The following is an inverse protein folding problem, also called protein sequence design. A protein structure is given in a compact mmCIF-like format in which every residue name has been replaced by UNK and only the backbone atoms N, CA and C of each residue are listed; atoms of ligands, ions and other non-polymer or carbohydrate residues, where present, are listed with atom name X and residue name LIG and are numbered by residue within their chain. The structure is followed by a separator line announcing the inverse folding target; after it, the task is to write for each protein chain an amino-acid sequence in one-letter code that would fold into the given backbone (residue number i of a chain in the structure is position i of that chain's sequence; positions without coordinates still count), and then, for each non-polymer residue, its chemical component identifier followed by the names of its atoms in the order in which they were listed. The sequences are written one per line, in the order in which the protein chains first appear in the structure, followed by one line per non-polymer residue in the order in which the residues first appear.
data_IF_714121945311
#
_entry.id   IF_714121945311
#
_cell.length_a   1.000
_cell.length_b   1.000
_cell.length_c   1.000
_cell.angle_alpha   90.00
_cell.angle_beta   90.00
_cell.angle_gamma   90.00
#
_symmetry.space_group_name_H-M   'P 1'
#
loop_
_entity.id
_entity.type
_entity.pdbx_description
1 polymer ?
#
# COMPACT_ATOMS: atom_id res chain seq x y z
N UNK A 1 20.51 3.64 5.11
CA UNK A 1 20.09 5.01 5.68
C UNK A 1 20.37 5.03 7.11
N UNK A 2 19.87 4.02 7.35
CA UNK A 2 20.05 4.17 9.47
C UNK A 2 21.89 4.40 9.74
N UNK A 3 22.72 3.73 9.39
CA UNK A 3 23.98 4.03 9.73
C UNK A 3 24.72 5.39 9.31
N UNK A 4 24.06 6.03 7.91
CA UNK A 4 24.35 7.26 7.45
C UNK A 4 23.65 8.47 8.24
N UNK A 5 22.63 8.03 8.94
CA UNK A 5 21.84 8.88 9.82
C UNK A 5 22.65 8.86 11.09
N UNK A 6 23.35 7.87 12.01
CA UNK A 6 24.06 7.70 12.85
C UNK A 6 25.27 8.53 13.05
N UNK A 7 26.44 8.36 11.67
CA UNK A 7 27.42 8.83 11.44
C UNK A 7 27.28 10.36 11.29
N UNK A 8 26.29 10.86 10.88
CA UNK A 8 25.73 12.38 10.75
C UNK A 8 25.67 13.14 12.08
N UNK A 9 24.75 12.56 12.66
CA UNK A 9 24.50 12.65 14.14
C UNK A 9 25.33 12.98 15.07
N UNK A 10 26.31 11.38 14.67
CA UNK A 10 27.63 11.58 15.47
C UNK A 10 28.73 12.67 15.08
N UNK A 11 28.94 12.61 13.38
CA UNK A 11 29.46 13.88 12.89
C UNK A 11 29.10 15.53 13.67
N UNK A 12 28.09 15.90 13.88
CA UNK A 12 27.12 16.98 14.70
C UNK A 12 27.50 17.48 16.17
N UNK A 13 26.99 15.62 16.54
CA UNK A 13 27.51 15.89 18.23
C UNK A 13 28.84 16.09 18.12
N UNK A 14 29.93 15.57 17.31
CA UNK A 14 31.22 16.22 17.68
C UNK A 14 31.70 17.94 17.65
N UNK A 15 30.78 17.60 16.26
CA UNK A 15 31.33 19.79 15.76
C UNK A 15 31.03 20.48 16.90
N UNK A 16 29.34 20.35 17.56
CA UNK A 16 28.95 20.71 18.90
C UNK A 16 29.76 20.59 20.09
N UNK A 17 30.23 19.65 20.52
CA UNK A 17 31.08 19.75 21.67
C UNK A 17 32.63 20.21 21.18
N UNK A 18 33.27 20.45 19.86
CA UNK A 18 34.49 20.87 19.70
C UNK A 18 34.29 22.35 19.96
N UNK A 19 32.76 22.75 19.23
CA UNK A 19 32.60 24.58 19.35
C UNK A 19 32.29 25.36 20.48
N UNK A 20 31.71 24.26 21.96
CA UNK A 20 31.60 23.83 22.72
C UNK A 20 32.96 24.49 23.75
N UNK A 21 34.22 23.84 23.19
CA UNK A 21 35.53 23.89 24.23
C UNK A 21 36.13 24.99 23.84
N UNK A 22 35.79 25.67 22.42
CA UNK A 22 36.80 26.62 22.22
C UNK A 22 35.85 27.98 22.85
N UNK A 23 34.36 27.90 22.93
CA UNK A 23 33.78 28.91 23.53
C UNK A 23 33.63 28.74 25.18
N UNK A 24 34.01 27.65 26.27
CA UNK A 24 33.68 27.66 27.17
C UNK A 24 35.60 28.32 27.75
N UNK A 25 36.42 28.68 27.16
CA UNK A 25 37.66 29.65 27.37
C UNK A 25 37.46 30.74 27.23
N UNK A 26 37.32 31.65 28.20
CA UNK A 26 36.94 33.42 28.18
C UNK A 26 38.05 33.59 27.56
N UNK A 27 39.43 33.20 27.54
CA UNK A 27 40.44 33.68 26.73
C UNK A 27 40.58 33.66 25.20
N UNK A 28 40.48 32.38 24.87
CA UNK A 28 40.39 32.48 23.57
C UNK A 28 39.07 31.92 22.84
N UNK A 29 38.13 32.50 23.24
CA UNK A 29 36.70 33.16 22.97
C UNK A 29 36.91 33.61 21.66
N UNK A 30 37.56 34.67 21.31
CA UNK A 30 37.86 35.73 20.41
C UNK A 30 39.43 35.65 19.92
N UNK A 31 39.87 35.92 18.66
CA UNK A 31 41.11 36.52 18.00
C UNK A 31 41.14 35.44 17.15
N UNK A 32 42.46 35.07 16.69
CA UNK A 32 42.82 34.37 15.34
C UNK A 32 43.40 33.05 15.50
N UNK A 33 43.69 32.70 16.62
CA UNK A 33 43.29 31.16 17.26
C UNK A 33 42.33 30.65 17.45
N UNK A 34 41.30 30.72 18.16
CA UNK A 34 39.89 30.91 17.95
C UNK A 34 38.85 30.71 16.81
N UNK A 35 39.24 31.91 15.93
CA UNK A 35 38.95 31.38 14.42
C UNK A 35 38.98 30.16 13.63
N UNK A 36 40.77 30.26 13.27
CA UNK A 36 41.24 28.85 13.23
C UNK A 36 40.62 27.31 13.79
N UNK A 37 40.53 27.41 15.00
CA UNK A 37 39.86 26.31 16.14
C UNK A 37 38.32 25.72 15.37
N UNK A 38 37.27 26.88 14.99
CA UNK A 38 36.36 26.64 14.65
C UNK A 38 36.35 26.30 13.51
N UNK A 39 37.30 26.90 12.54
CA UNK A 39 37.58 26.21 10.90
C UNK A 39 37.89 25.41 11.05
N UNK A 40 38.81 25.03 12.18
CA UNK A 40 39.51 23.64 11.79
C UNK A 40 38.00 22.56 12.31
N UNK A 41 37.52 23.09 13.66
CA UNK A 41 35.85 22.18 14.22
C UNK A 41 35.04 21.55 12.70
N UNK A 42 34.48 23.10 11.94
CA UNK A 42 33.88 22.61 10.81
C UNK A 42 34.66 21.70 9.25
N UNK A 43 35.77 22.06 9.56
CA UNK A 43 36.55 21.05 8.58
C UNK A 43 36.84 19.70 8.63
N UNK A 44 36.32 19.21 9.30
CA UNK A 44 36.53 17.93 10.46
C UNK A 44 34.96 17.06 10.50
N UNK A 45 33.88 18.19 10.83
CA UNK A 45 32.32 17.93 10.77
C UNK A 45 32.43 17.58 8.99
N UNK A 46 32.84 18.38 8.47
CA UNK A 46 32.72 18.50 6.68
C UNK A 46 33.03 16.87 6.19
N UNK A 47 34.94 17.05 6.59
CA UNK A 47 35.12 15.37 6.39
C UNK A 47 34.15 14.59 6.77
N UNK A 48 33.85 14.45 7.73
CA UNK A 48 32.94 13.08 8.29
C UNK A 48 31.46 12.96 7.52
N UNK A 49 31.18 14.07 7.54
CA UNK A 49 29.68 14.06 6.53
C UNK A 49 30.36 13.42 5.36
N UNK A 50 31.11 14.03 4.47
CA UNK A 50 31.24 13.98 3.30
C UNK A 50 31.96 11.81 3.03
N UNK A 51 32.44 11.81 3.90
CA UNK A 51 32.96 10.40 4.29
C UNK A 51 31.48 9.67 4.45
N UNK A 52 30.69 9.59 5.24
CA UNK A 52 29.28 9.66 5.08
C UNK A 52 28.28 9.18 4.13
N UNK A 53 28.57 10.03 3.31
CA UNK A 53 27.66 10.58 2.08
C UNK A 53 27.90 9.71 1.60
N UNK A 54 30.07 9.32 0.59
CA UNK A 54 30.43 8.36 0.01
C UNK A 54 29.90 7.36 0.25
N UNK A 55 30.31 6.91 1.46
CA UNK A 55 29.56 5.21 1.45
C UNK A 55 28.35 5.18 1.54
N UNK A 56 27.34 5.66 1.60
CA UNK A 56 25.55 5.85 1.44
C UNK A 56 25.61 6.11 -0.44
N UNK A 57 26.18 6.68 -0.99
CA UNK A 57 25.96 6.74 -2.26
C UNK A 57 26.64 5.38 -3.18
N UNK A 58 28.02 5.29 -2.42
CA UNK A 58 28.21 3.43 -3.05
C UNK A 58 27.16 2.43 -2.83
N UNK A 59 26.57 2.25 -1.64
CA UNK A 59 25.99 1.54 -1.04
C UNK A 59 24.66 1.51 -1.59
N UNK A 60 23.58 2.60 -2.20
CA UNK A 60 22.92 2.87 -3.21
C UNK A 60 23.00 2.43 -4.42
N UNK A 61 23.95 3.16 -4.96
CA UNK A 61 24.38 2.94 -6.47
C UNK A 61 24.54 1.29 -6.68
N UNK A 62 25.15 0.30 -5.70
CA UNK A 62 25.24 -0.93 -5.37
C UNK A 62 23.94 -1.83 -5.34
N UNK A 63 22.95 -1.25 -4.23
CA UNK A 63 21.27 -1.95 -4.50
C UNK A 63 20.39 -1.15 -5.30
N UNK A 64 20.62 -0.05 -6.16
CA UNK A 64 20.20 -0.13 -7.66
C UNK A 64 20.65 -0.94 -8.57
N UNK A 65 21.69 -1.38 -8.87
CA UNK A 65 22.81 -2.16 -9.68
C UNK A 65 21.71 -3.63 -9.34
N UNK A 66 21.97 -4.06 -8.43
CA UNK A 66 21.46 -5.07 -7.75
C UNK A 66 19.95 -5.60 -8.26
N UNK A 67 18.74 -4.56 -7.78
CA UNK A 67 17.37 -4.64 -8.22
C UNK A 67 17.27 -4.54 -9.49
N UNK A 68 18.23 -3.75 -10.46
CA UNK A 68 18.31 -3.55 -11.95
C UNK A 68 18.73 -5.48 -12.07
N UNK A 69 19.04 -6.26 -11.69
CA UNK A 69 19.28 -7.72 -12.31
C UNK A 69 17.99 -8.72 -11.72
N UNK A 70 17.26 -7.90 -10.27
CA UNK A 70 16.58 -8.85 -9.67
C UNK A 70 15.19 -8.75 -10.39
N UNK A 71 14.97 -7.77 -10.86
CA UNK A 71 13.77 -7.01 -11.05
C UNK A 71 13.22 -7.85 -12.60
N UNK A 72 13.73 -8.11 -13.76
CA UNK A 72 13.25 -8.85 -14.80
C UNK A 72 13.25 -10.48 -14.41
N UNK A 73 13.73 -11.01 -13.32
CA UNK A 73 13.33 -12.03 -13.07
C UNK A 73 12.75 -12.43 -11.81
N UNK A 74 11.99 -11.83 -11.56
CA UNK A 74 11.00 -11.41 -10.65
C UNK A 74 9.85 -12.50 -11.00
N UNK A 75 8.74 -13.18 -10.63
CA UNK A 75 7.24 -14.05 -11.50
C UNK A 75 6.36 -12.77 -11.69
N UNK A 76 5.42 -13.12 -12.28
CA UNK A 76 4.67 -12.32 -12.40
C UNK A 76 3.54 -11.51 -11.13
N UNK A 77 3.36 -12.75 -9.95
CA UNK A 77 3.01 -11.90 -9.00
C UNK A 77 3.90 -10.46 -7.91
N UNK A 78 5.17 -10.86 -8.18
CA UNK A 78 6.03 -9.89 -7.77
C UNK A 78 7.01 -8.61 -8.63
N UNK A 79 6.87 -8.88 -9.70
CA UNK A 79 7.16 -8.01 -11.25
C UNK A 79 5.96 -6.90 -11.09
N UNK A 80 7.01 -5.84 -11.62
CA UNK A 80 6.28 -4.70 -11.99
C UNK A 80 5.44 -5.14 -13.22
N UNK A 81 3.65 -4.19 -13.39
CA UNK A 81 3.60 -4.20 -14.72
C UNK A 81 3.94 -3.96 -15.82
N UNK A 82 5.27 -2.97 -15.71
CA UNK A 82 5.84 -2.65 -17.02
C UNK A 82 7.10 -3.67 -17.46
N UNK A 83 6.61 -4.81 -16.59
CA UNK A 83 8.21 -6.22 -16.53
C UNK A 83 8.03 -6.64 -17.95
N UNK A 84 8.85 -7.34 -18.89
CA UNK A 84 8.70 -8.47 -19.85
C UNK A 84 7.71 -9.60 -19.21
N UNK A 85 7.91 -10.05 -17.96
CA UNK A 85 7.14 -11.19 -17.72
C UNK A 85 5.61 -11.40 -17.62
N UNK A 86 4.99 -10.33 -17.83
CA UNK A 86 3.70 -10.78 -18.65
C UNK A 86 3.33 -10.82 -19.48
N UNK A 87 4.36 -10.44 -20.72
CA UNK A 87 4.16 -11.17 -22.34
C UNK A 87 3.99 -12.67 -21.99
N UNK A 88 5.03 -13.36 -21.13
CA UNK A 88 4.73 -14.47 -21.23
C UNK A 88 4.17 -15.30 -19.85
N UNK A 89 2.94 -14.40 -19.30
CA UNK A 89 1.94 -14.62 -18.20
C UNK A 89 1.55 -16.37 -18.40
N UNK A 90 1.30 -17.20 -17.48
CA UNK A 90 0.79 -18.26 -17.49
C UNK A 90 -0.15 -18.47 -16.32
N UNK A 91 -1.13 -18.66 -16.30
CA UNK A 91 -1.97 -19.02 -15.50
C UNK A 91 -1.07 -19.89 -13.92
N UNK A 92 -0.96 -19.55 -12.82
CA UNK A 92 0.02 -20.26 -11.71
C UNK A 92 -1.14 -22.08 -11.46
N UNK A 93 -0.06 -22.69 -11.24
CA UNK A 93 -1.02 -24.11 -10.42
C UNK A 93 -0.88 -23.67 -9.16
N UNK A 94 0.36 -23.12 -8.62
CA UNK A 94 0.60 -23.20 -7.03
C UNK A 94 -0.04 -21.79 -6.54
N UNK A 95 -0.66 -21.79 -5.14
CA UNK A 95 -0.57 -20.39 -4.75
C UNK A 95 0.75 -19.64 -4.19
N UNK A 96 0.72 -18.06 -4.26
CA UNK A 96 1.67 -17.79 -4.41
C UNK A 96 1.82 -17.58 -2.49
N UNK A 97 3.02 -16.79 -2.60
CA UNK A 97 3.22 -16.73 -1.24
C UNK A 97 3.51 -15.20 -0.73
N UNK A 98 3.54 -14.27 -2.15
CA UNK A 98 3.25 -12.89 -2.06
C UNK A 98 2.77 -12.14 -3.39
N UNK A 99 2.30 -10.89 -2.97
CA UNK A 99 2.07 -10.02 -4.25
C UNK A 99 2.43 -8.44 -4.02
N UNK A 100 3.09 -7.68 -4.94
CA UNK A 100 3.45 -6.87 -4.89
C UNK A 100 2.18 -5.54 -5.44
N UNK A 101 2.57 -5.05 -3.72
CA UNK A 101 1.30 -3.65 -4.11
C UNK A 101 1.56 -2.50 -4.56
N UNK A 102 3.14 -2.24 -4.71
CA UNK A 102 3.81 -0.92 -5.19
C UNK A 102 5.47 -0.88 -4.68
N UNK A 103 5.93 0.26 -5.34
CA UNK A 103 7.03 0.45 -4.77
C UNK A 103 7.65 1.70 -3.69
N UNK A 104 8.57 1.30 -2.82
CA UNK A 104 9.30 1.95 -2.41
C UNK A 104 10.29 3.05 -3.06
N UNK A 105 10.79 3.86 -2.76
CA UNK A 105 11.92 4.92 -3.12
C UNK A 105 11.97 5.74 -2.46
N UNK A 106 13.78 6.65 -2.36
CA UNK A 106 14.21 6.86 -1.52
C UNK A 106 14.52 8.32 -2.31
N UNK A 107 14.24 9.59 -1.73
CA UNK A 107 14.42 10.59 -2.31
C UNK A 107 16.19 10.81 -2.94
N UNK A 108 16.76 10.69 -2.00
CA UNK A 108 18.30 10.65 -2.05
C UNK A 108 18.44 9.81 -3.75
N UNK A 109 17.81 8.89 -3.71
CA UNK A 109 18.31 7.76 -5.04
C UNK A 109 16.69 7.71 -5.81
N UNK A 110 16.67 8.10 -6.53
CA UNK A 110 15.09 7.93 -7.27
C UNK A 110 14.66 6.55 -8.12
N UNK A 111 16.37 6.44 -8.89
CA UNK A 111 16.30 5.24 -9.91
C UNK A 111 16.23 3.83 -8.75
N UNK A 112 16.38 3.58 -7.26
CA UNK A 112 16.16 2.93 -6.94
C UNK A 112 15.00 2.69 -5.95
N UNK A 113 14.18 1.23 -6.75
CA UNK A 113 12.82 0.90 -6.57
C UNK A 113 13.02 -0.58 -5.78
N UNK A 114 12.44 -0.67 -4.49
CA UNK A 114 12.02 -1.53 -3.34
C UNK A 114 10.85 -1.71 -3.93
N UNK A 115 10.35 -3.04 -4.45
CA UNK A 115 9.21 -3.84 -4.30
C UNK A 115 8.51 -3.82 -3.17
N UNK A 116 6.92 -3.44 -2.75
CA UNK A 116 6.44 -3.28 -1.16
C UNK A 116 5.74 -4.62 -1.66
N UNK A 117 6.10 -5.56 -0.84
CA UNK A 117 5.20 -6.74 -1.14
C UNK A 117 4.23 -6.93 0.60
N UNK A 118 3.29 -7.37 0.18
CA UNK A 118 2.21 -7.90 1.32
C UNK A 118 1.98 -9.93 1.03
N UNK A 119 2.23 -10.31 2.42
CA UNK A 119 2.34 -11.76 2.10
C UNK A 119 0.92 -12.40 2.26
N UNK A 120 0.90 -13.35 1.59
CA UNK A 120 -0.34 -13.93 1.35
C UNK A 120 -0.53 -15.58 2.18
N UNK A 121 -1.48 -15.91 2.63
CA UNK A 121 -2.74 -15.34 2.38
C UNK A 121 -2.62 -14.19 3.32
N UNK A 122 -3.70 -13.11 2.72
CA UNK A 122 -3.25 -11.57 3.51
C UNK A 122 -4.04 -11.67 5.01
N UNK A 123 -3.35 -11.32 6.08
CA UNK A 123 -3.70 -11.13 7.45
C UNK A 123 -4.59 -9.96 8.02
N UNK A 124 -4.94 -9.07 6.68
CA UNK A 124 -5.24 -7.79 6.94
C UNK A 124 -6.10 -7.44 5.51
N UNK A 125 -6.86 -7.02 5.18
CA UNK A 125 -7.80 -6.10 4.05
C UNK A 125 -7.08 -5.06 4.13
N UNK A 126 -6.95 -4.31 2.99
CA UNK A 126 -6.67 -2.89 2.35
C UNK A 126 -7.59 -1.66 2.31
N UNK A 127 -6.88 -0.51 2.66
CA UNK A 127 -8.25 0.56 2.45
C UNK A 127 -6.40 1.84 1.15
N UNK A 128 -7.47 1.48 0.70
CA UNK A 128 -7.19 2.64 -0.72
C UNK A 128 -7.73 3.71 -0.42
N UNK A 129 -6.72 4.71 0.20
CA UNK A 129 -7.38 6.62 0.79
C UNK A 129 -8.18 7.29 -0.47
N UNK A 130 -9.01 7.40 -0.94
CA UNK A 130 -9.68 8.48 -1.78
C UNK A 130 -9.43 9.58 -1.58
N UNK A 131 -9.20 10.03 -0.45
CA UNK A 131 -8.97 11.44 0.30
C UNK A 131 -8.07 12.23 -0.73
N UNK A 132 -8.13 13.31 -0.50
CA UNK A 132 -6.78 14.59 -0.85
C UNK A 132 -5.93 14.35 0.26
N UNK A 133 -4.07 13.83 -0.85
CA UNK A 133 -3.35 13.45 0.67
C UNK A 133 -3.09 14.31 1.20
N UNK A 134 -2.37 14.06 2.25
CA UNK A 134 -2.30 15.21 3.37
C UNK A 134 -1.28 16.45 3.02
N UNK A 135 -0.82 16.17 2.12
CA UNK A 135 0.43 17.49 1.27
C UNK A 135 -0.46 18.42 0.50
N UNK A 136 -1.85 18.04 0.28
CA UNK A 136 -2.59 18.84 -0.44
C UNK A 136 -3.54 20.21 0.49
N UNK A 137 -3.59 19.14 2.20
CA UNK A 137 -4.76 19.96 2.66
C UNK A 137 -3.80 20.95 3.71
N UNK A 138 -4.80 22.39 3.30
CA UNK A 138 -4.07 23.21 3.90
C UNK A 138 -3.72 22.85 5.63
N UNK A 139 -2.61 23.97 6.23
CA UNK A 139 -2.32 23.99 7.56
C UNK A 139 -3.60 24.42 8.35
N UNK A 140 -4.23 23.54 8.82
CA UNK A 140 -5.38 23.53 9.91
C UNK A 140 -6.02 22.55 10.44
N UNK A 141 -5.95 21.19 9.70
CA UNK A 141 -6.72 19.55 9.66
C UNK A 141 -6.03 19.78 11.03
N UNK A 142 -6.92 19.65 12.43
CA UNK A 142 -6.28 19.02 13.73
C UNK A 142 -6.02 17.25 13.72
N UNK A 143 -7.12 16.73 12.99
CA UNK A 143 -6.55 15.36 12.52
C UNK A 143 -5.47 14.71 11.97
N UNK A 144 -4.51 15.43 11.99
CA UNK A 144 -3.07 14.87 11.29
C UNK A 144 -2.85 13.93 12.03
N UNK A 145 -2.49 13.03 11.10
CA UNK A 145 -1.85 12.02 11.05
C UNK A 145 -0.72 11.64 12.40
N UNK A 146 -0.30 12.64 13.14
CA UNK A 146 0.53 13.05 14.82
C UNK A 146 -0.39 12.33 15.45
N UNK A 147 -1.49 11.81 15.68
CA UNK A 147 -2.12 11.57 17.04
C UNK A 147 -2.70 9.84 17.22
N UNK A 148 -2.11 9.00 15.76
CA UNK A 148 -2.09 7.75 15.52
C UNK A 148 -0.60 7.45 16.16
N UNK A 149 0.10 7.75 16.73
CA UNK A 149 1.50 7.34 17.54
C UNK A 149 1.72 8.83 18.54
N UNK A 150 1.72 8.21 19.78
CA UNK A 150 1.88 8.99 20.96
C UNK A 150 3.31 9.90 20.46
N UNK A 151 3.15 10.99 21.35
CA UNK A 151 4.02 12.48 21.47
C UNK A 151 5.75 12.07 21.20
N UNK A 152 5.84 10.68 21.88
CA UNK A 152 7.20 10.14 21.88
C UNK A 152 7.96 9.70 21.12
N UNK A 153 7.26 9.61 19.86
CA UNK A 153 7.61 8.96 18.62
C UNK A 153 8.63 9.86 17.65
N UNK A 154 8.26 11.05 17.72
CA UNK A 154 9.45 12.04 17.01
C UNK A 154 9.80 13.29 17.92
N UNK A 155 11.22 13.33 17.88
CA UNK A 155 11.99 14.61 17.67
C UNK A 155 11.66 15.59 16.84
N UNK A 156 10.77 16.56 17.84
CA UNK A 156 10.52 17.87 16.90
C UNK A 156 11.34 18.92 15.98
N UNK A 157 12.68 18.22 15.89
CA UNK A 157 13.67 19.20 15.22
C UNK A 157 14.20 18.84 13.97
N UNK A 158 13.41 17.57 13.42
CA UNK A 158 14.03 17.60 12.28
C UNK A 158 13.72 17.66 10.71
N UNK A 159 12.42 18.75 11.05
CA UNK A 159 11.88 19.35 9.39
C UNK A 159 11.58 21.10 9.62
N UNK A 160 12.62 21.54 9.42
CA UNK A 160 12.84 22.94 9.16
C UNK A 160 11.24 23.59 8.32
N UNK A 161 10.99 24.39 8.12
CA UNK A 161 9.34 24.85 7.37
C UNK A 161 10.07 24.69 5.69
N UNK A 162 11.08 24.54 5.51
CA UNK A 162 11.99 24.68 4.17
C UNK A 162 11.98 23.32 3.28
N UNK A 163 11.60 22.03 3.91
CA UNK A 163 11.49 20.87 3.53
C UNK A 163 11.20 20.27 2.60
N UNK A 164 10.03 21.07 2.41
CA UNK A 164 9.00 20.43 1.59
C UNK A 164 8.49 20.85 -0.04
N UNK A 165 9.99 20.77 -0.79
CA UNK A 165 10.01 20.90 -1.99
C UNK A 165 9.14 20.28 -2.73
N UNK A 166 8.07 20.87 -3.75
CA UNK A 166 7.41 20.01 -4.85
C UNK A 166 8.32 18.54 -5.39
N UNK A 167 7.74 17.69 -4.72
CA UNK A 167 8.05 16.38 -5.60
C UNK A 167 8.45 16.46 -6.90
N UNK A 168 9.42 15.73 -7.26
CA UNK A 168 10.13 15.55 -8.81
C UNK A 168 9.86 15.76 -9.65
N UNK A 169 8.28 15.82 -9.75
CA UNK A 169 7.17 16.11 -11.23
C UNK A 169 6.18 17.42 -10.17
N UNK A 170 6.98 18.78 -10.61
CA UNK A 170 6.33 19.94 -10.40
C UNK A 170 4.84 20.14 -10.65
N UNK A 171 4.23 19.04 -10.85
CA UNK A 171 2.71 18.82 -11.31
C UNK A 171 1.82 19.70 -10.22
N UNK A 172 0.38 20.13 -10.86
CA UNK A 172 0.03 20.85 -10.32
C UNK A 172 -0.84 19.70 -8.99
N UNK A 173 -1.86 20.68 -8.34
CA UNK A 173 -2.11 19.68 -7.31
C UNK A 173 -3.54 19.02 -7.84
N UNK A 174 -3.46 17.25 -7.54
CA UNK A 174 -4.77 16.69 -8.19
C UNK A 174 -5.77 17.16 -7.47
N UNK A 175 -6.93 17.08 -8.66
CA UNK A 175 -8.34 16.99 -7.90
C UNK A 175 -8.97 15.62 -7.40
N UNK A 176 -9.89 16.58 -6.38
CA UNK A 176 -10.14 15.41 -5.40
C UNK A 176 -10.75 13.76 -6.23
N UNK A 177 -11.19 14.55 -7.71
CA UNK A 177 -12.23 13.63 -8.44
C UNK A 177 -10.64 12.11 -9.52
N UNK A 178 -10.24 13.15 -9.55
CA UNK A 178 -8.83 12.85 -10.33
C UNK A 178 -7.97 11.46 -9.15
N UNK A 179 -7.99 11.69 -7.76
CA UNK A 179 -6.88 11.21 -7.03
C UNK A 179 -8.18 10.07 -6.69
N UNK A 180 -10.23 10.15 -6.63
CA UNK A 180 -10.95 9.18 -6.74
C UNK A 180 -10.86 8.07 -7.57
N UNK A 181 -10.72 8.64 -8.85
CA UNK A 181 -10.49 7.73 -10.36
C UNK A 181 -8.88 7.22 -9.88
N UNK A 182 -8.09 7.35 -9.47
CA UNK A 182 -6.63 6.54 -9.17
C UNK A 182 -6.65 5.76 -8.54
N UNK A 183 -7.54 5.96 -7.09
CA UNK A 183 -7.93 5.19 -6.22
C UNK A 183 -8.61 4.03 -6.46
N UNK A 184 -9.68 3.60 -7.69
CA UNK A 184 -10.05 2.66 -7.93
C UNK A 184 -9.12 1.99 -9.64
N UNK A 185 -8.30 3.05 -10.18
CA UNK A 185 -7.92 1.97 -10.89
C UNK A 185 -6.83 1.36 -10.05
N UNK A 186 -6.24 1.90 -9.20
CA UNK A 186 -5.54 1.14 -8.33
C UNK A 186 -6.22 -0.30 -7.75
N UNK A 187 -7.23 -0.31 -6.88
CA UNK A 187 -8.18 -1.38 -6.74
C UNK A 187 -8.24 -2.69 -7.72
N UNK A 188 -8.62 -1.96 -9.12
CA UNK A 188 -9.12 -2.69 -9.97
C UNK A 188 -7.53 -3.71 -10.36
N UNK A 189 -6.66 -2.66 -10.77
CA UNK A 189 -5.08 -3.33 -11.00
C UNK A 189 -4.57 -4.43 -9.64
N UNK A 190 -4.58 -3.65 -8.91
CA UNK A 190 -4.50 -4.91 -7.54
C UNK A 190 -5.62 -6.30 -7.34
N UNK A 191 -6.69 -5.87 -7.82
CA UNK A 191 -7.51 -7.25 -7.81
C UNK A 191 -7.14 -8.05 -9.13
N UNK A 192 -6.82 -7.50 -9.77
CA UNK A 192 -6.20 -8.12 -11.53
C UNK A 192 -5.22 -8.90 -10.95
N UNK A 193 -3.86 -8.32 -10.07
CA UNK A 193 -2.71 -8.47 -9.67
C UNK A 193 -3.19 -10.19 -9.14
N UNK A 194 -3.66 -9.85 -8.25
CA UNK A 194 -4.23 -10.96 -6.65
C UNK A 194 -4.89 -12.35 -7.96
N UNK A 195 -5.48 -12.06 -8.77
CA UNK A 195 -6.35 -13.00 -9.31
C UNK A 195 -5.20 -13.47 -10.26
N UNK A 196 -4.50 -13.10 -10.90
CA UNK A 196 -3.55 -13.33 -11.27
C UNK A 196 -2.01 -13.94 -10.83
N UNK A 197 -2.32 -13.81 -10.00
CA UNK A 197 -1.11 -14.58 -8.88
C UNK A 197 -1.55 -15.74 -8.36
N UNK A 198 -2.99 -16.15 -8.47
CA UNK A 198 -3.71 -17.33 -7.64
C UNK A 198 -3.97 -18.52 -9.02
N UNK A 199 -3.90 -19.83 -8.71
CA UNK A 199 -4.72 -20.65 -9.34
C UNK A 199 -6.27 -20.64 -10.19
N UNK A 200 -6.40 -20.47 -11.37
CA UNK A 200 -7.53 -20.36 -11.91
C UNK A 200 -8.79 -20.62 -10.93
N UNK A 201 -9.59 -19.78 -10.60
CA UNK A 201 -11.05 -20.43 -9.87
C UNK A 201 -10.64 -20.43 -8.56
N UNK A 202 -9.58 -20.17 -7.57
CA UNK A 202 -9.41 -20.37 -6.40
C UNK A 202 -9.78 -18.99 -5.72
N UNK A 203 -9.26 -17.30 -6.60
CA UNK A 203 -9.98 -16.45 -5.84
C UNK A 203 -10.89 -15.72 -6.77
N UNK A 204 -12.03 -15.56 -5.85
CA UNK A 204 -13.23 -14.78 -6.69
C UNK A 204 -13.39 -13.40 -6.08
N UNK A 205 -14.23 -12.35 -6.93
CA UNK A 205 -14.16 -11.58 -7.16
C UNK A 205 -15.65 -10.87 -6.52
N UNK A 206 -16.16 -9.98 -5.65
CA UNK A 206 -17.17 -9.36 -5.84
C UNK A 206 -17.16 -8.20 -5.27
N UNK A 207 -18.45 -7.30 -5.76
CA UNK A 207 -17.83 -5.37 -5.90
C UNK A 207 -19.36 -4.79 -5.10
N UNK A 208 -19.32 -3.80 -4.52
CA UNK A 208 -20.48 -3.18 -3.85
C UNK A 208 -19.70 -1.77 -4.28
N UNK A 209 -20.55 -0.77 -5.37
CA UNK A 209 -20.58 0.14 -5.70
C UNK A 209 -22.12 0.34 -5.69
N UNK A 210 -22.64 1.13 -4.24
CA UNK A 210 -23.32 2.24 -3.83
C UNK A 210 -24.44 3.15 -4.94
N UNK A 211 -23.44 3.67 -5.60
CA UNK A 211 -24.22 4.82 -6.79
C UNK A 211 -23.67 4.41 -8.36
N UNK A 212 -23.22 3.01 -8.35
CA UNK A 212 -22.98 2.70 -9.89
C UNK A 212 -21.66 3.73 -10.46
N UNK A 213 -20.73 4.05 -9.78
CA UNK A 213 -20.37 5.10 -10.18
C UNK A 213 -18.81 4.31 -10.66
N UNK A 214 -18.36 3.36 -10.25
CA UNK A 214 -17.09 2.73 -9.97
C UNK A 214 -16.84 2.00 -11.88
N UNK A 215 -18.21 1.68 -12.47
CA UNK A 215 -18.45 0.52 -13.63
C UNK A 215 -17.08 0.98 -15.20
N UNK A 216 -16.74 2.32 -14.86
CA UNK A 216 -15.89 2.39 -16.49
C UNK A 216 -14.57 1.97 -15.78
N UNK A 217 -13.90 2.36 -14.61
CA UNK A 217 -12.92 1.88 -14.02
C UNK A 217 -12.91 0.23 -13.94
N UNK A 218 -14.16 -0.68 -13.64
CA UNK A 218 -14.45 -1.71 -13.51
C UNK A 218 -14.79 -2.82 -15.08
N UNK A 219 -14.93 -2.03 -15.81
CA UNK A 219 -15.06 -2.37 -17.27
C UNK A 219 -13.79 -4.11 -17.85
N UNK A 220 -12.34 -3.59 -17.26
CA UNK A 220 -11.18 -4.83 -17.71
C UNK A 220 -11.95 -5.65 -17.16
N UNK A 221 -12.13 -5.96 -15.71
CA UNK A 221 -12.96 -7.48 -14.91
C UNK A 221 -13.78 -7.41 -15.70
N UNK A 222 -14.96 -6.67 -15.60
CA UNK A 222 -16.71 -7.36 -16.17
C UNK A 222 -16.43 -7.76 -17.72
N UNK A 223 -15.38 -6.85 -19.18
CA UNK A 223 -15.77 -7.63 -20.11
C UNK A 223 -15.14 -9.12 -20.30
N UNK A 224 -14.26 -9.16 -19.61
CA UNK A 224 -12.94 -10.84 -19.46
C UNK A 224 -14.04 -11.17 -19.41
N UNK A 225 -14.84 -11.07 -18.28
CA UNK A 225 -15.51 -12.29 -17.05
C UNK A 225 -14.47 -12.43 -15.75
N UNK A 226 -13.54 -11.68 -15.75
CA UNK A 226 -13.12 -11.85 -14.32
C UNK A 226 -13.85 -11.44 -12.90
N UNK A 227 -14.56 -10.61 -13.07
CA UNK A 227 -15.71 -10.08 -12.41
C UNK A 227 -17.06 -10.98 -13.11
N UNK A 228 -17.68 -12.08 -12.07
CA UNK A 228 -18.40 -12.65 -12.71
C UNK A 228 -19.91 -11.65 -12.20
N UNK A 229 -20.13 -11.51 -11.22
CA UNK A 229 -21.45 -10.70 -11.15
C UNK A 229 -21.51 -9.54 -11.02
N UNK A 230 -22.53 -8.69 -11.15
CA UNK A 230 -22.64 -7.14 -11.49
C UNK A 230 -22.38 -6.45 -9.76
N UNK A 231 -21.44 -5.28 -9.95
CA UNK A 231 -21.80 -4.38 -8.72
C UNK A 231 -23.05 -4.73 -8.25
N UNK A 232 -22.81 -4.44 -6.55
CA UNK A 232 -23.89 -4.58 -5.99
C UNK A 232 -24.35 -2.83 -5.60
N UNK A 233 -25.27 -2.96 -5.99
CA UNK A 233 -25.61 -1.34 -6.02
C UNK A 233 -26.88 -0.96 -4.61
N UNK A 234 -27.04 0.48 -4.44
CA UNK A 234 -28.02 0.98 -3.24
C UNK A 234 -27.40 0.13 -2.45
N UNK A 235 -28.59 0.63 -0.80
CA UNK A 235 -28.05 -0.06 0.34
C UNK A 235 -28.44 -1.09 0.51
N UNK A 236 -29.93 -1.70 -0.25
CA UNK A 236 -29.97 -3.09 -0.68
C UNK A 236 -28.92 -4.38 -1.21
N UNK A 237 -27.89 -3.72 -1.95
CA UNK A 237 -27.07 -4.63 -2.75
C UNK A 237 -26.36 -4.65 -1.67
N UNK A 238 -25.60 -3.40 -0.67
CA UNK A 238 -24.85 -3.78 -0.07
C UNK A 238 -25.20 -4.33 0.99
N UNK A 239 -26.61 -4.94 1.88
CA UNK A 239 -26.69 -5.85 2.58
C UNK A 239 -26.84 -6.88 2.56
N UNK A 240 -27.31 -7.33 1.15
CA UNK A 240 -27.25 -8.37 0.56
C UNK A 240 -25.85 -9.43 0.67
N UNK A 241 -24.79 -8.84 -0.07
CA UNK A 241 -23.83 -9.04 -0.12
C UNK A 241 -22.69 -9.20 1.27
N UNK A 242 -22.81 -8.21 2.27
CA UNK A 242 -22.57 -8.24 3.23
C UNK A 242 -22.88 -9.04 4.33
N UNK A 243 -24.02 -9.62 4.25
CA UNK A 243 -24.93 -10.52 5.13
C UNK A 243 -24.63 -12.12 4.11
N UNK A 244 -24.16 -12.12 3.08
CA UNK A 244 -23.70 -13.17 2.50
C UNK A 244 -22.43 -13.71 3.03
N UNK A 245 -21.64 -12.76 2.99
CA UNK A 245 -20.10 -12.93 3.37
C UNK A 245 -20.05 -13.21 4.76
N UNK A 246 -20.47 -12.43 5.72
CA UNK A 246 -21.21 -13.20 7.00
C UNK A 246 -21.31 -14.17 7.39
N UNK A 247 -22.60 -14.15 6.65
CA UNK A 247 -22.28 -16.02 6.74
C UNK A 247 -21.85 -16.68 6.32
N UNK A 248 -21.13 -16.57 5.53
CA UNK A 248 -19.98 -17.53 4.52
C UNK A 248 -18.83 -17.76 6.29
N UNK A 249 -18.30 -16.52 6.35
CA UNK A 249 -17.21 -16.46 7.37
C UNK A 249 -17.89 -17.10 8.47
N UNK A 250 -19.16 -17.11 9.31
CA UNK A 250 -19.84 -18.28 10.74
C UNK A 250 -19.64 -19.34 10.21
N UNK A 251 -20.30 -20.14 8.61
CA UNK A 251 -20.27 -20.86 8.46
C UNK A 251 -18.41 -22.08 8.36
N UNK A 252 -17.82 -21.21 7.50
CA UNK A 252 -15.92 -22.07 8.02
C UNK A 252 -15.94 -21.80 9.02
N UNK A 253 -16.04 -20.79 9.67
CA UNK A 253 -15.16 -20.57 11.16
C UNK A 253 -16.08 -21.62 12.19
N UNK A 254 -16.94 -21.86 12.37
CA UNK A 254 -18.18 -23.10 12.82
C UNK A 254 -17.58 -24.88 12.02
N UNK A 255 -17.20 -24.84 11.29
CA UNK A 255 -16.48 -26.21 10.24
C UNK A 255 -14.92 -26.01 10.68
N UNK A 256 -14.35 -25.48 10.72
CA UNK A 256 -13.06 -25.11 11.15
C UNK A 256 -12.63 -25.14 12.68
N UNK A 257 -13.37 -24.93 13.43
CA UNK A 257 -13.78 -25.37 15.56
C UNK A 257 -14.15 -26.55 15.56
N UNK A 258 -14.77 -26.71 14.48
CA UNK A 258 -15.91 -28.72 15.11
C UNK A 258 -14.73 -29.45 14.01
N UNK A 259 -14.22 -28.85 13.61
CA UNK A 259 -13.03 -29.97 12.43
C UNK A 259 -13.96 -31.00 11.71
N UNK A 260 -15.23 -30.52 11.40
CA UNK A 260 -16.29 -30.67 10.51
C UNK A 260 -16.45 -30.25 8.86
N UNK A 261 -15.59 -30.12 8.29
CA UNK A 261 -15.16 -29.53 6.42
C UNK A 261 -16.00 -30.46 5.97
N UNK A 262 -16.89 -31.88 6.66
CA UNK A 262 -17.20 -32.52 5.69
C UNK A 262 -19.18 -31.69 5.74
N UNK A 263 -19.00 -30.49 6.92
CA UNK A 263 -20.36 -29.86 7.22
C UNK A 263 -21.08 -29.01 6.82
N UNK A 264 -19.74 -28.99 5.77
CA UNK A 264 -19.77 -27.38 4.74
C UNK A 264 -21.10 -27.48 3.89
N UNK A 265 -22.33 -26.62 3.14
CA UNK A 265 -22.70 -26.75 2.59
C UNK A 265 -22.17 -27.16 1.04
N UNK A 266 -22.91 -28.35 0.66
CA UNK A 266 -22.12 -28.63 -1.03
C UNK A 266 -21.80 -27.46 -2.23
N UNK A 267 -22.71 -27.01 -1.96
CA UNK A 267 -22.83 -25.53 -2.86
C UNK A 267 -22.11 -24.54 -2.32
N UNK A 268 -21.36 -24.31 -1.54
CA UNK A 268 -20.52 -23.13 -0.70
C UNK A 268 -19.63 -23.50 -1.56
N UNK A 269 -19.12 -21.89 -2.40
CA UNK A 269 -17.91 -22.22 -3.37
C UNK A 269 -17.19 -22.02 -2.10
N UNK A 270 -15.66 -22.53 -1.90
CA UNK A 270 -14.69 -22.58 -0.82
C UNK A 270 -13.32 -21.99 -1.91
N UNK A 271 -13.33 -21.11 -2.70
CA UNK A 271 -12.67 -20.32 -3.20
C UNK A 271 -12.27 -19.35 -2.35
N UNK A 272 -11.22 -18.50 -2.26
CA UNK A 272 -10.65 -17.21 -1.80
C UNK A 272 -11.70 -16.29 -2.19
N UNK A 273 -11.94 -15.40 -1.37
CA UNK A 273 -13.35 -14.05 -1.76
C UNK A 273 -12.30 -13.14 -1.71
N UNK A 274 -12.26 -11.60 -2.90
CA UNK A 274 -12.01 -10.59 -2.25
C UNK A 274 -13.17 -9.46 -2.77
N UNK A 275 -13.74 -8.68 -1.68
CA UNK A 275 -14.86 -7.81 -1.48
C UNK A 275 -14.52 -6.48 -1.79
N UNK A 276 -13.99 -6.37 -2.82
CA UNK A 276 -14.34 -4.50 -3.41
C UNK A 276 -14.97 -3.52 -2.84
N UNK A 277 -15.05 -2.41 -1.91
CA UNK A 277 -16.11 -1.71 -1.52
C UNK A 277 -15.71 -0.45 -2.07
N UNK A 278 -16.33 0.16 -2.79
CA UNK A 278 -16.26 1.35 -3.52
C UNK A 278 -17.23 2.32 -3.02
N UNK A 279 -17.02 3.78 -3.04
CA UNK A 279 -17.76 4.95 -2.30
C UNK A 279 -18.01 4.60 -1.16
N UNK A 280 -17.50 3.96 0.06
CA UNK A 280 -17.73 3.94 1.37
C UNK A 280 -17.98 5.32 1.98
N UNK A 281 -18.64 6.17 2.37
CA UNK A 281 -19.64 5.39 3.27
C UNK A 281 -21.17 5.18 3.01
N UNK A 282 -21.20 5.67 1.85
CA UNK A 282 -22.47 5.70 0.65
C UNK A 282 -23.31 4.61 0.86
N UNK A 283 -24.43 4.30 1.10
CA UNK A 283 -25.55 3.14 0.75
C UNK A 283 -25.35 2.45 2.29
N UNK A 284 -24.97 2.29 3.06
CA UNK A 284 -23.71 1.75 4.22
C UNK A 284 -25.16 2.22 5.37
N UNK A 285 -25.34 1.33 5.89
CA UNK A 285 -25.89 1.88 7.82
C UNK A 285 -25.12 1.51 9.21
N UNK A 286 -25.25 1.47 9.83
CA UNK A 286 -24.67 1.58 11.26
C UNK A 286 -24.45 -0.59 11.15
N UNK A 287 -25.29 -0.99 10.79
CA UNK A 287 -25.55 -2.58 10.44
C UNK A 287 -24.19 -2.85 9.55
N UNK A 288 -24.28 -2.38 8.23
CA UNK A 288 -23.09 -2.80 7.35
C UNK A 288 -22.02 -2.35 8.09
N UNK A 289 -21.59 -1.64 8.69
CA UNK A 289 -20.12 -0.84 8.87
C UNK A 289 -19.71 -1.77 10.04
N UNK A 290 -20.66 -2.24 11.09
CA UNK A 290 -20.31 -2.89 11.34
C UNK A 290 -20.09 -4.49 11.48
N UNK A 291 -20.81 -5.02 9.90
CA UNK A 291 -20.44 -6.18 9.19
C UNK A 291 -19.31 -5.91 8.66
N UNK A 292 -19.05 -4.91 7.85
CA UNK A 292 -17.28 -5.00 7.25
C UNK A 292 -16.64 -4.61 8.37
N UNK A 293 -16.52 -4.62 9.69
CA UNK A 293 -15.45 -4.53 10.34
C UNK A 293 -15.51 -6.03 10.98
N UNK A 294 -16.71 -6.55 11.01
CA UNK A 294 -16.60 -7.96 11.15
C UNK A 294 -15.09 -9.23 10.56
N UNK A 295 -15.97 -8.46 9.44
CA UNK A 295 -15.43 -8.99 7.50
C UNK A 295 -13.98 -8.79 7.53
N UNK A 296 -13.39 -7.54 8.35
CA UNK A 296 -11.78 -7.18 8.32
C UNK A 296 -11.10 -7.96 9.54
N UNK A 297 -11.85 -8.15 10.40
CA UNK A 297 -11.36 -8.52 11.61
C UNK A 297 -11.13 -10.63 11.53
N UNK A 298 -12.50 -11.05 11.17
CA UNK A 298 -12.75 -12.19 11.02
C UNK A 298 -12.35 -13.22 9.93
N UNK A 299 -13.03 -11.90 8.40
CA UNK A 299 -12.64 -13.04 7.38
C UNK A 299 -11.51 -13.50 6.76
N UNK A 300 -9.99 -12.91 6.98
CA UNK A 300 -8.70 -13.00 6.94
C UNK A 300 -8.86 -14.91 6.82
N UNK A 301 -9.09 -15.09 7.93
CA UNK A 301 -8.59 -16.59 8.60
C UNK A 301 -9.57 -17.44 7.78
N UNK A 302 -10.75 -17.29 6.85
CA UNK A 302 -11.37 -18.33 6.24
C UNK A 302 -11.37 -17.65 5.01
N UNK A 303 -10.57 -17.14 4.38
CA UNK A 303 -9.91 -16.65 2.94
C UNK A 303 -10.91 -15.87 2.68
N UNK A 304 -11.65 -14.94 3.59
CA UNK A 304 -12.40 -13.62 2.69
C UNK A 304 -11.45 -12.12 2.90
N UNK A 305 -11.94 -11.02 2.03
CA UNK A 305 -10.97 -10.47 2.23
C UNK A 305 -11.48 -8.94 1.44
N UNK A 306 -11.11 -7.79 2.03
CA UNK A 306 -11.16 -6.81 2.01
C UNK A 306 -10.65 -5.91 1.01
N UNK A 307 -11.22 -5.02 -0.27
CA UNK A 307 -10.16 -4.09 -0.61
C UNK A 307 -11.11 -2.60 -0.48
N UNK A 308 -10.86 -1.86 0.34
CA UNK A 308 -11.93 -0.97 0.39
C UNK A 308 -11.48 0.61 -0.55
N UNK A 309 -12.38 0.78 -1.03
CA UNK A 309 -11.15 2.35 -1.46
C UNK A 309 -12.74 3.68 -1.10
N UNK A 310 -12.39 4.20 -0.30
CA UNK A 310 -12.51 5.51 0.40
C UNK A 310 -12.11 6.74 1.05
N UNK A 311 -12.62 7.69 1.01
CA UNK A 311 -12.18 8.65 1.49
C UNK A 311 -12.34 8.71 3.15
N UNK A 312 -11.92 8.37 4.37
CA UNK A 312 -11.75 8.35 5.35
C UNK A 312 -12.82 9.66 6.03
N UNK A 313 -12.33 11.18 5.08
CA UNK A 313 -12.75 12.09 5.66
C UNK A 313 -14.26 12.11 5.53
N UNK A 314 -14.92 11.39 4.24
CA UNK A 314 -16.09 11.28 4.45
C UNK A 314 -17.07 10.25 5.46
N UNK A 315 -16.52 9.13 5.79
CA UNK A 315 -16.85 8.58 6.90
C UNK A 315 -16.73 8.81 8.44
N UNK A 316 -16.33 10.13 8.52
CA UNK A 316 -16.03 10.56 10.06
C UNK A 316 -17.51 10.16 10.99
N UNK A 317 -19.11 10.48 10.38
CA UNK A 317 -19.48 10.74 10.82
C UNK A 317 -20.08 9.21 11.88
N UNK A 318 -19.43 7.92 11.36
CA UNK A 318 -19.65 6.60 11.82
C UNK A 318 -17.66 6.74 12.92
N UNK A 319 -17.81 7.49 13.20
CA UNK A 319 -16.75 7.95 14.76
C UNK A 319 -16.05 6.36 15.10
N UNK A 320 -16.67 6.06 16.21
CA UNK A 320 -16.21 4.87 17.66
C UNK A 320 -15.91 3.70 16.47
N UNK A 321 -16.60 3.26 15.05
CA UNK A 321 -16.64 1.99 14.43
C UNK A 321 -16.19 2.03 13.53
N UNK A 322 -15.74 3.45 12.87
CA UNK A 322 -15.02 3.46 11.71
C UNK A 322 -13.23 3.19 12.13
N UNK A 323 -12.90 3.29 13.55
CA UNK A 323 -11.60 3.46 14.14
C UNK A 323 -10.76 2.19 14.00
N UNK A 324 -11.43 1.69 14.55
CA UNK A 324 -11.36 0.09 14.78
C UNK A 324 -11.08 -0.35 13.02
N UNK A 325 -12.25 -0.66 12.50
CA UNK A 325 -12.22 -0.88 10.91
C UNK A 325 -11.32 -0.37 10.31
N UNK A 326 -10.43 0.70 9.77
CA UNK A 326 -9.47 1.72 9.82
C UNK A 326 -8.08 0.82 10.04
N UNK A 327 -7.73 0.61 11.85
CA UNK A 327 -7.36 -0.40 12.39
C UNK A 327 -6.81 -1.59 11.43
N UNK A 328 -7.93 -2.46 11.12
CA UNK A 328 -7.61 -3.45 10.79
C UNK A 328 -7.05 -3.58 9.47
N UNK A 329 -7.04 -2.60 8.68
CA UNK A 329 -6.30 -2.75 7.43
C UNK A 329 -5.34 -2.17 7.43
N UNK A 330 -4.70 -2.32 6.02
CA UNK A 330 -3.59 -2.16 5.93
C UNK A 330 -3.67 -0.91 4.80
N UNK A 331 -2.97 0.54 5.52
CA UNK A 331 -2.79 1.65 4.43
C UNK A 331 -2.43 1.74 3.17
N UNK A 332 -2.54 1.75 1.72
CA UNK A 332 -2.37 2.32 1.05
C UNK A 332 -2.73 3.29 0.31
N UNK A 333 -2.16 4.53 -0.87
CA UNK A 333 -2.62 5.58 -1.42
C UNK A 333 -2.90 5.19 -3.06
N UNK A 334 -3.38 6.03 -3.57
CA UNK A 334 -3.30 6.07 -5.14
C UNK A 334 -2.66 6.83 -5.81
N UNK A 335 -1.25 7.70 -5.03
CA UNK A 335 -0.30 8.87 -5.65
C UNK A 335 0.54 8.86 -4.82
N UNK A 336 1.90 8.87 -5.18
CA UNK A 336 3.00 8.55 -4.45
C UNK A 336 3.03 9.27 -2.97
N UNK A 337 3.16 8.64 -1.72
CA UNK A 337 2.77 8.97 -0.66
C UNK A 337 4.33 8.75 0.14
N UNK A 338 5.33 10.08 0.82
CA UNK A 338 6.39 9.73 1.48
C UNK A 338 6.03 9.53 2.87
N UNK A 339 5.04 9.57 3.55
CA UNK A 339 4.56 9.04 4.54
C UNK A 339 4.11 7.55 4.96
N UNK A 340 4.08 6.84 3.86
CA UNK A 340 3.14 5.81 3.84
C UNK A 340 3.90 4.63 4.46
N UNK A 341 5.40 4.61 4.03
CA UNK A 341 6.14 3.58 4.72
C UNK A 341 6.93 3.84 5.98
N UNK A 342 6.69 4.99 6.61
CA UNK A 342 7.92 5.35 7.37
C UNK A 342 7.74 4.87 8.76
N UNK A 343 6.90 4.56 9.11
CA UNK A 343 6.80 3.64 10.65
C UNK A 343 7.52 2.58 10.70
N UNK A 344 7.88 2.01 9.37
CA UNK A 344 8.14 0.60 8.82
C UNK A 344 9.58 0.43 8.93
N UNK A 345 9.78 1.53 8.35
CA UNK A 345 11.68 1.21 7.44
C UNK A 345 12.06 2.62 8.88
N UNK A 346 11.75 3.90 9.37
CA UNK A 346 12.25 4.68 10.27
C UNK A 346 12.96 5.56 9.19
N UNK A 347 12.97 5.65 8.06
CA UNK A 347 13.18 6.52 7.21
C UNK A 347 12.17 6.77 6.03
N UNK A 348 12.07 8.50 5.57
CA UNK A 348 11.23 8.46 4.57
C UNK A 348 11.55 7.97 3.23
N UNK A 349 10.51 6.87 3.01
CA UNK A 349 10.37 6.46 1.53
C UNK A 349 8.99 6.91 1.31
N UNK A 350 9.54 7.62 0.20
CA UNK A 350 8.30 7.48 -0.69
C UNK A 350 7.30 6.11 -1.45
N UNK A 351 6.35 5.85 -1.17
CA UNK A 351 5.59 4.57 -1.73
C UNK A 351 4.91 5.04 -3.08
N UNK A 352 4.81 4.44 -4.01
CA UNK A 352 4.41 4.41 -5.35
C UNK A 352 3.38 3.43 -5.36
N UNK A 353 2.01 3.50 -5.73
CA UNK A 353 1.77 2.18 -6.15
C UNK A 353 1.79 1.48 -7.68
N UNK A 354 1.15 0.45 -7.62
CA UNK A 354 1.85 -0.16 -8.71
C UNK A 354 0.54 0.22 -9.91
N UNK A 355 1.11 0.42 -10.96
CA UNK A 355 0.06 1.06 -11.82
C UNK A 355 0.43 0.15 -13.22
N UNK A 356 -0.21 -0.35 -14.17
CA UNK A 356 -0.63 -0.86 -15.87
C UNK A 356 0.38 0.60 -16.26
N UNK A 357 1.18 0.47 -17.43
CA UNK A 357 1.07 1.35 -18.31
C UNK A 357 0.27 2.21 -18.69
N UNK A 358 -0.02 3.00 -19.44
CA UNK A 358 -1.34 3.64 -19.77
C UNK A 358 -1.19 3.34 -21.28
N UNK A 359 -2.17 2.96 -21.92
CA UNK A 359 -2.36 2.31 -23.15
C UNK A 359 -2.01 0.83 -23.60
N UNK A 360 -1.26 0.36 -22.25
CA UNK A 360 -1.08 -1.10 -22.14
C UNK A 360 -2.33 -2.10 -22.49
N UNK A 361 -1.98 -3.48 -22.92
CA UNK A 361 -3.34 -4.16 -22.99
C UNK A 361 -2.56 -5.29 -22.15
N UNK A 362 -1.92 -5.70 -21.40
CA UNK A 362 -1.14 -6.40 -20.31
C UNK A 362 -2.41 -6.94 -19.47
N UNK A 363 -2.75 -5.47 -19.01
CA UNK A 363 -4.31 -6.02 -17.83
C UNK A 363 -5.41 -6.96 -18.57
N UNK A 364 -6.01 -6.69 -19.57
CA UNK A 364 -6.68 -6.89 -20.21
C UNK A 364 -6.40 -8.55 -20.93
N UNK A 365 -5.20 -8.95 -21.28
CA UNK A 365 -4.49 -9.97 -21.56
C UNK A 365 -4.63 -11.01 -20.84
N UNK A 366 -3.80 -10.40 -19.37
CA UNK A 366 -3.96 -11.30 -18.47
C UNK A 366 -5.43 -11.69 -17.93
N UNK A 367 -6.34 -10.76 -17.84
CA UNK A 367 -7.43 -11.07 -17.48
C UNK A 367 -8.12 -12.17 -17.93
N UNK A 368 -8.01 -11.75 -20.14
CA UNK A 368 -8.43 -13.36 -20.43
C UNK A 368 -7.88 -13.85 -20.51
N UNK A 369 -6.46 -14.40 -20.41
CA UNK A 369 -5.81 -15.63 -20.40
C UNK A 369 -6.63 -16.29 -18.87
N UNK A 370 -6.77 -16.16 -17.80
CA UNK A 370 -7.73 -16.18 -16.62
C UNK A 370 -8.97 -16.62 -16.52
N UNK A 371 -9.64 -16.14 -17.64
CA UNK A 371 -10.98 -16.18 -17.79
C UNK A 371 -11.05 -17.60 -18.23
N UNK A 372 -10.73 -17.72 -19.29
CA UNK A 372 -10.22 -18.97 -20.24
C UNK A 372 -10.00 -20.36 -19.34
N UNK A 373 -8.49 -19.92 -18.56
CA UNK A 373 -8.08 -21.26 -17.67
C UNK A 373 -9.52 -22.03 -16.63
N UNK A 374 -10.33 -20.50 -15.87
CA UNK A 374 -11.46 -21.07 -15.30
C UNK A 374 -12.49 -21.75 -15.55
N UNK A 375 -13.31 -21.47 -17.12
CA UNK A 375 -13.91 -21.96 -17.75
C UNK A 375 -13.53 -23.37 -18.51
N UNK A 376 -11.89 -23.69 -18.82
CA UNK A 376 -11.21 -25.11 -18.88
C UNK A 376 -11.22 -25.72 -17.56
N UNK A 377 -11.30 -25.32 -16.32
CA UNK A 377 -11.21 -25.97 -15.59
C UNK A 377 -12.87 -26.22 -14.68
N UNK A 378 -13.57 -25.83 -14.99
CA UNK A 378 -15.04 -25.58 -14.75
C UNK A 378 -15.63 -27.23 -15.66
N UNK A 379 -15.24 -26.42 -17.05
CA UNK A 379 -15.98 -27.97 -17.85
C UNK A 379 -15.42 -29.66 -17.43
N UNK A 380 -13.96 -29.81 -17.00
CA UNK A 380 -13.24 -30.75 -16.67
C UNK A 380 -14.25 -31.71 -14.81
N UNK A 381 -14.57 -30.18 -14.17
CA UNK A 381 -15.11 -30.84 -12.81
C UNK A 381 -16.50 -31.64 -13.86
N UNK A 382 -17.27 -30.86 -14.39
CA UNK A 382 -18.47 -31.53 -14.74
C UNK A 382 -18.90 -33.23 -15.67
N UNK A 383 -17.29 -33.00 -16.12
CA UNK A 383 -17.36 -34.02 -16.61
C UNK A 383 -16.71 -35.23 -15.67
N UNK A 384 -16.37 -35.74 -14.54
CA UNK A 384 -15.47 -35.92 -13.92
C UNK A 384 -16.97 -36.83 -12.97
N UNK A 385 -18.02 -35.91 -12.64
CA UNK A 385 -19.37 -36.09 -11.63
C UNK A 385 -20.12 -36.59 -12.95
#
# INVERSE_FOLDING_TARGET
MAAYRSAMDFAQSRLAKELDAVNADPRNRVGPAADAARAAAHDKHARLAAQAREVLDRDLAQLTAEAGVVEPALPPALADWSSPVWHGYRVPGDYPIAVRLGDLRLPECPDLRVPMLVRLPMNRGLWIDSGTPAMFRGEGDPDGFADSFGPDAFGSDAFGPDGFGNGPDGGEPLDAAEVRRRALDTAVTLAARLLAAHPAGELTLQVIDPAGAAAPALAPLLETGALRETPATGAQGVAAVLGELTRRVDLVQMAVRNQAAESLPPDLDTAEQLLIVHDFPHGFDDRAVNQLRYLADEGPSVGVHLLMVADRSEAREYGPVLDPLWRSLLRITPVPDAHLADPWVGHAWTYEPSRVPEGSQILRQVLTDLAEARRARGHSRTSES
#
